data_IF_313980739853
#
_entry.id   IF_313980739853
#
_cell.length_a   1.000
_cell.length_b   1.000
_cell.length_c   1.000
_cell.angle_alpha   90.00
_cell.angle_beta   90.00
_cell.angle_gamma   90.00
#
_symmetry.space_group_name_H-M   'P 1'
#
loop_
_entity.id
_entity.type
_entity.pdbx_description
1 polymer ?
#
# COMPACT_ATOMS: atom_id res chain seq x y z
N UNK A 1 -20.81 8.70 8.03
CA UNK A 1 -21.41 8.07 6.95
C UNK A 1 -22.56 9.01 6.61
N UNK A 2 -22.80 9.73 5.39
CA UNK A 2 -24.17 10.42 4.86
C UNK A 2 -24.70 9.21 4.34
N UNK A 3 -26.13 8.69 4.83
CA UNK A 3 -26.77 7.40 4.45
C UNK A 3 -27.49 8.02 3.28
N UNK A 4 -27.37 7.41 2.17
CA UNK A 4 -27.78 7.93 0.37
C UNK A 4 -29.55 8.33 0.57
N UNK A 5 -29.43 8.90 0.41
CA UNK A 5 -31.43 10.13 0.19
C UNK A 5 -32.09 8.73 -0.19
N UNK A 6 -31.75 7.44 -0.75
CA UNK A 6 -32.83 6.42 -0.99
C UNK A 6 -31.91 5.58 -0.65
N UNK A 7 -32.91 4.60 0.26
CA UNK A 7 -32.01 2.86 0.20
C UNK A 7 -32.07 1.64 -1.19
N UNK A 8 -31.23 1.30 -1.12
CA UNK A 8 -30.88 0.30 -2.94
C UNK A 8 -32.63 -1.14 -2.22
N UNK A 9 -32.61 -1.26 -2.91
CA UNK A 9 -33.21 -2.51 -3.09
C UNK A 9 -32.03 -3.70 -3.15
N UNK A 10 -32.82 -4.35 -2.86
CA UNK A 10 -31.76 -6.13 -2.78
C UNK A 10 -30.60 -6.50 -3.83
N UNK A 11 -31.48 -6.50 -4.99
CA UNK A 11 -31.57 -6.83 -6.60
C UNK A 11 -30.92 -5.56 -7.14
N UNK A 12 -31.38 -4.32 -7.10
CA UNK A 12 -30.07 -3.37 -7.48
C UNK A 12 -28.95 -3.34 -6.64
N UNK A 13 -28.63 -3.76 -5.45
CA UNK A 13 -27.17 -3.77 -4.85
C UNK A 13 -26.60 -4.65 -5.63
N UNK A 14 -27.32 -5.86 -5.34
CA UNK A 14 -26.72 -7.20 -6.04
C UNK A 14 -26.23 -7.12 -7.05
N UNK A 15 -27.02 -6.46 -7.94
CA UNK A 15 -26.36 -5.85 -9.53
C UNK A 15 -25.37 -5.74 -9.76
N UNK A 16 -24.97 -4.35 -8.86
CA UNK A 16 -24.21 -3.22 -8.64
C UNK A 16 -22.85 -3.96 -8.23
N UNK A 17 -22.97 -4.44 -7.48
CA UNK A 17 -21.41 -5.01 -6.54
C UNK A 17 -21.52 -6.91 -7.34
N UNK A 18 -21.87 -7.13 -7.82
CA UNK A 18 -21.81 -8.18 -8.85
C UNK A 18 -22.04 -10.01 -7.83
N UNK A 19 -23.09 -9.54 -7.08
CA UNK A 19 -23.71 -11.30 -6.39
C UNK A 19 -24.96 -11.43 -6.29
N UNK A 20 -25.46 -12.63 -6.76
CA UNK A 20 -26.96 -13.00 -6.23
C UNK A 20 -27.51 -13.03 -5.17
N UNK A 21 -28.94 -12.13 -5.81
CA UNK A 21 -29.82 -12.18 -4.45
C UNK A 21 -30.32 -13.21 -4.03
N UNK A 22 -30.45 -13.70 -2.83
CA UNK A 22 -31.69 -14.79 -2.56
C UNK A 22 -31.95 -13.93 -1.20
N UNK A 23 -33.07 -14.73 -1.06
CA UNK A 23 -34.32 -14.35 0.04
C UNK A 23 -35.24 -13.21 0.21
N UNK A 24 -35.94 -12.37 1.21
CA UNK A 24 -36.54 -11.82 0.83
C UNK A 24 -36.18 -10.31 0.53
N UNK A 25 -37.08 -9.46 0.11
CA UNK A 25 -36.80 -8.40 -0.55
C UNK A 25 -36.69 -7.46 0.59
N UNK A 26 -35.57 -6.76 1.01
CA UNK A 26 -35.53 -5.94 2.16
C UNK A 26 -34.47 -4.24 1.84
N UNK A 27 -35.06 -3.27 2.02
CA UNK A 27 -34.50 -2.29 1.71
C UNK A 27 -32.73 -2.18 2.40
N UNK A 28 -31.89 -1.71 1.64
CA UNK A 28 -30.38 -1.32 2.24
C UNK A 28 -30.17 -0.12 2.49
N UNK A 29 -29.97 0.48 3.53
CA UNK A 29 -29.36 1.94 3.75
C UNK A 29 -27.76 2.06 4.29
N UNK A 30 -27.06 1.04 4.18
CA UNK A 30 -25.76 1.19 5.28
C UNK A 30 -25.44 -0.16 5.17
N UNK A 31 -23.52 -0.22 5.09
CA UNK A 31 -22.61 -1.25 5.58
C UNK A 31 -22.76 -1.41 7.27
N UNK A 32 -22.60 -2.45 7.62
CA UNK A 32 -22.36 -2.38 9.24
C UNK A 32 -21.33 -3.70 9.58
N UNK A 33 -20.64 -3.91 10.55
CA UNK A 33 -20.34 -5.27 11.13
C UNK A 33 -21.28 -6.39 11.48
N UNK A 34 -20.99 -7.17 11.23
CA UNK A 34 -21.97 -8.56 11.62
C UNK A 34 -22.42 -8.44 12.95
N UNK A 35 -21.59 -8.21 13.50
CA UNK A 35 -22.43 -7.94 15.60
C UNK A 35 -23.31 -6.64 15.84
N UNK A 36 -23.45 -5.46 14.97
CA UNK A 36 -24.10 -4.37 14.64
C UNK A 36 -24.90 -4.11 14.04
N UNK A 37 -24.78 -4.86 12.82
CA UNK A 37 -25.13 -4.41 11.65
C UNK A 37 -27.11 -4.81 11.92
N UNK A 38 -28.05 -3.81 11.78
CA UNK A 38 -29.69 -3.90 11.64
C UNK A 38 -30.12 -3.87 10.62
N UNK A 39 -31.62 -4.40 10.63
CA UNK A 39 -32.26 -4.66 9.73
C UNK A 39 -31.94 -3.90 8.38
N UNK A 40 -31.87 -3.07 8.08
CA UNK A 40 -31.48 -2.27 7.15
C UNK A 40 -30.18 -2.11 6.37
N UNK A 41 -29.37 -2.78 7.09
CA UNK A 41 -27.94 -3.08 6.55
C UNK A 41 -27.68 -3.84 6.32
N UNK A 42 -26.76 -4.03 5.39
CA UNK A 42 -25.71 -5.17 5.10
C UNK A 42 -24.16 -4.98 5.62
N UNK A 43 -24.04 -6.59 5.75
CA UNK A 43 -23.12 -7.05 6.66
C UNK A 43 -21.89 -8.22 5.25
N UNK A 44 -20.65 -8.48 5.38
CA UNK A 44 -20.12 -9.41 4.80
C UNK A 44 -19.47 -10.64 5.92
N UNK A 45 -19.43 -12.04 5.47
CA UNK A 45 -18.67 -12.83 5.88
C UNK A 45 -17.76 -13.13 4.79
N UNK A 46 -16.18 -13.80 5.27
CA UNK A 46 -15.51 -14.39 4.51
C UNK A 46 -14.39 -15.00 5.28
N UNK A 47 -15.00 -15.17 6.86
CA UNK A 47 -13.93 -15.74 7.22
C UNK A 47 -14.50 -16.44 8.42
N UNK A 48 -14.11 -17.98 8.92
CA UNK A 48 -14.55 -19.08 9.55
C UNK A 48 -14.36 -18.51 10.85
N UNK A 49 -13.37 -17.61 11.43
CA UNK A 49 -13.42 -17.22 12.55
C UNK A 49 -14.74 -15.95 13.24
N UNK A 50 -15.44 -15.75 12.36
CA UNK A 50 -16.78 -15.24 12.96
C UNK A 50 -17.94 -15.80 12.41
N UNK A 51 -18.07 -16.98 12.41
CA UNK A 51 -19.16 -18.20 11.97
C UNK A 51 -20.52 -17.39 13.27
N UNK A 52 -19.76 -17.47 14.69
CA UNK A 52 -20.99 -16.88 15.43
C UNK A 52 -21.49 -15.64 15.67
N UNK A 53 -20.74 -14.73 14.78
CA UNK A 53 -21.14 -13.57 14.49
C UNK A 53 -22.11 -13.64 13.84
N UNK A 54 -21.93 -14.25 12.51
CA UNK A 54 -22.65 -14.58 11.66
C UNK A 54 -24.22 -15.10 11.64
N UNK A 55 -24.40 -15.98 13.21
CA UNK A 55 -24.95 -16.85 13.52
C UNK A 55 -26.28 -15.79 13.75
N UNK A 56 -25.48 -14.78 14.64
CA UNK A 56 -26.21 -14.20 15.45
C UNK A 56 -26.59 -12.53 15.03
N UNK A 57 -26.46 -12.36 13.48
CA UNK A 57 -26.14 -11.14 12.97
C UNK A 57 -27.95 -10.95 13.00
N UNK A 58 -28.65 -9.57 12.89
CA UNK A 58 -29.49 -8.71 12.50
C UNK A 58 -29.71 -8.33 11.44
N UNK A 59 -28.85 -8.43 10.84
CA UNK A 59 -28.61 -7.60 9.61
C UNK A 59 -29.59 -7.91 8.51
N UNK A 60 -29.99 -7.12 7.68
CA UNK A 60 -30.88 -7.08 6.35
C UNK A 60 -30.86 -7.80 5.39
N UNK A 61 -29.36 -8.00 4.95
CA UNK A 61 -29.04 -9.13 3.99
C UNK A 61 -27.28 -8.97 4.69
N UNK A 62 -26.70 -10.50 4.42
CA UNK A 62 -25.00 -10.74 3.97
C UNK A 62 -24.28 -10.94 2.86
N UNK A 63 -23.20 -10.04 2.51
CA UNK A 63 -22.57 -10.71 1.47
C UNK A 63 -22.05 -12.28 1.94
N UNK A 64 -22.14 -13.05 1.31
CA UNK A 64 -21.40 -14.95 1.31
C UNK A 64 -20.32 -15.22 0.04
N UNK A 65 -20.17 -16.64 0.83
CA UNK A 65 -19.98 -17.09 -0.32
C UNK A 65 -20.80 -18.73 -0.84
N UNK A 66 -21.29 -19.19 -1.69
CA UNK A 66 -21.74 -20.16 -1.42
C UNK A 66 -21.91 -21.26 -0.21
N UNK A 67 -20.77 -21.79 -0.10
CA UNK A 67 -20.57 -22.66 1.06
C UNK A 67 -21.05 -21.86 2.14
N UNK A 68 -21.22 -21.05 2.55
CA UNK A 68 -21.68 -19.81 3.56
C UNK A 68 -23.31 -20.14 3.95
N UNK A 69 -23.91 -20.50 2.56
CA UNK A 69 -24.57 -19.66 2.84
C UNK A 69 -25.96 -20.21 3.43
N UNK A 70 -25.72 -21.54 3.89
CA UNK A 70 -26.49 -22.36 5.14
C UNK A 70 -26.50 -22.08 6.50
N UNK A 71 -25.32 -21.69 6.78
CA UNK A 71 -25.05 -20.95 7.92
C UNK A 71 -25.73 -19.09 8.44
N UNK A 72 -26.45 -18.68 7.27
CA UNK A 72 -26.68 -17.29 7.23
C UNK A 72 -27.95 -17.56 8.10
N UNK A 73 -29.11 -16.87 8.68
CA UNK A 73 -29.73 -16.74 9.48
C UNK A 73 -31.50 -16.32 8.68
N UNK A 74 -31.91 -17.19 9.02
CA UNK A 74 -33.04 -17.31 7.57
C UNK A 74 -33.88 -15.88 7.84
N UNK A 75 -33.81 -15.24 8.81
CA UNK A 75 -34.11 -13.95 8.84
C UNK A 75 -33.47 -12.54 8.30
N UNK A 76 -32.00 -12.93 7.81
CA UNK A 76 -31.64 -12.13 6.68
C UNK A 76 -31.53 -12.53 5.31
N UNK A 77 -31.54 -12.16 4.16
CA UNK A 77 -31.44 -11.99 3.32
C UNK A 77 -29.88 -12.20 2.58
N UNK A 78 -29.37 -13.07 1.39
CA UNK A 78 -28.34 -13.25 1.18
C UNK A 78 -28.00 -12.59 -0.28
N UNK A 79 -26.23 -12.33 -0.24
CA UNK A 79 -26.10 -11.63 -1.40
C UNK A 79 -25.13 -13.02 -1.64
N UNK A 80 -25.17 -13.33 -2.49
CA UNK A 80 -23.79 -14.04 -3.29
C UNK A 80 -22.63 -13.94 -3.88
N UNK A 81 -21.42 -13.79 -3.61
CA UNK A 81 -21.14 -13.89 -4.57
C UNK A 81 -19.17 -14.79 -3.98
N UNK A 82 -18.64 -15.06 -5.52
CA UNK A 82 -17.29 -15.93 -5.51
C UNK A 82 -16.14 -15.22 -4.64
N UNK A 83 -16.20 -14.06 -5.00
CA UNK A 83 -15.35 -13.14 -4.22
C UNK A 83 -16.04 -11.89 -2.57
N UNK A 84 -16.45 -12.46 -1.57
CA UNK A 84 -17.49 -11.71 -0.97
C UNK A 84 -17.31 -10.41 -0.40
N UNK A 85 -15.25 -10.59 -0.33
CA UNK A 85 -14.77 -9.50 -0.13
C UNK A 85 -14.70 -7.95 -0.87
N UNK A 86 -14.54 -8.75 -1.98
CA UNK A 86 -14.83 -7.23 -3.34
C UNK A 86 -15.98 -6.80 -3.43
N UNK A 87 -17.14 -7.81 -3.34
CA UNK A 87 -18.24 -7.24 -3.34
C UNK A 87 -19.19 -6.42 -1.98
N UNK A 88 -18.52 -6.79 -0.63
CA UNK A 88 -18.55 -5.79 -0.02
C UNK A 88 -17.57 -4.65 0.15
N UNK A 89 -16.38 -4.60 -0.77
CA UNK A 89 -15.83 -3.40 -0.93
C UNK A 89 -16.94 -2.47 -1.75
N UNK A 90 -17.00 -3.11 -2.94
CA UNK A 90 -18.38 -2.12 -3.75
C UNK A 90 -19.17 -1.90 -3.28
N UNK A 91 -20.21 -2.00 -2.21
CA UNK A 91 -20.90 -2.07 -1.48
C UNK A 91 -20.74 -0.91 -0.26
N UNK A 92 -19.42 -1.17 0.00
CA UNK A 92 -19.22 -0.30 1.13
C UNK A 92 -18.75 1.54 0.35
N UNK A 93 -18.28 1.71 -0.93
CA UNK A 93 -18.30 2.58 -1.83
C UNK A 93 -19.51 3.26 -2.23
N UNK A 94 -20.64 2.36 -2.39
CA UNK A 94 -22.12 2.31 -2.77
C UNK A 94 -22.87 3.98 -1.96
N UNK A 95 -22.09 3.43 -0.41
CA UNK A 95 -22.57 4.02 0.85
C UNK A 95 -21.60 5.00 1.57
N UNK A 96 -20.75 5.15 1.22
CA UNK A 96 -19.74 6.30 1.46
C UNK A 96 -20.04 7.60 0.04
N UNK A 97 -19.86 8.22 0.88
CA UNK A 97 -20.39 9.97 0.84
C UNK A 97 -18.60 10.29 0.91
N UNK A 98 -18.34 10.50 -0.45
CA UNK A 98 -16.67 11.36 -0.61
C UNK A 98 -17.00 12.67 -0.20
N UNK A 99 -16.63 13.38 0.65
CA UNK A 99 -16.26 14.88 0.64
C UNK A 99 -16.04 15.38 -0.53
N UNK A 100 -17.22 16.26 -1.26
CA UNK A 100 -17.24 16.71 -2.77
C UNK A 100 -16.54 17.78 -2.44
N UNK A 101 -15.53 18.22 -3.01
CA UNK A 101 -15.07 19.72 -3.14
C UNK A 101 -15.75 20.71 -4.16
N UNK A 102 -16.28 21.41 -4.24
CA UNK A 102 -16.99 21.80 -5.26
C UNK A 102 -15.52 22.18 -6.81
N UNK A 103 -16.23 22.06 -7.84
CA UNK A 103 -14.93 22.15 -9.02
C UNK A 103 -14.83 23.60 -9.15
N UNK A 104 -13.69 23.94 -9.57
CA UNK A 104 -12.77 25.27 -9.77
C UNK A 104 -11.78 25.63 -8.44
N UNK A 105 -11.50 26.72 -9.09
CA UNK A 105 -10.20 27.58 -8.04
C UNK A 105 -11.01 28.43 -6.72
N UNK A 106 -11.08 27.72 -5.35
CA UNK A 106 -11.31 28.58 -4.84
C UNK A 106 -10.34 29.56 -4.23
N UNK A 107 -10.90 30.90 -3.39
CA UNK A 107 -10.63 31.72 -3.17
C UNK A 107 -9.63 31.33 -1.72
N UNK A 108 -8.49 31.75 -1.99
CA UNK A 108 -7.27 31.42 -1.04
C UNK A 108 -6.44 29.82 -1.78
N UNK A 109 -6.51 29.76 -3.00
CA UNK A 109 -5.41 28.62 -3.46
C UNK A 109 -4.63 29.69 -4.21
N UNK A 110 -3.48 29.43 -3.70
CA UNK A 110 -1.98 29.81 -4.81
C UNK A 110 -1.87 29.06 -6.17
N UNK A 111 -2.33 29.72 -7.41
CA UNK A 111 -1.96 29.42 -8.45
C UNK A 111 -1.32 30.02 -9.55
N UNK A 112 0.24 29.74 -10.10
CA UNK A 112 0.82 30.26 -10.96
C UNK A 112 0.21 30.50 -11.71
N UNK A 113 0.35 31.49 -12.74
CA UNK A 113 -0.46 32.43 -14.43
C UNK A 113 -0.16 31.49 -15.13
N UNK A 114 1.41 31.04 -15.43
CA UNK A 114 1.78 29.72 -15.95
C UNK A 114 1.09 28.54 -15.78
N UNK A 115 0.13 27.92 -14.52
CA UNK A 115 0.40 26.67 -14.41
C UNK A 115 -1.27 27.06 -15.64
N UNK A 116 -1.62 25.08 -15.67
CA UNK A 116 -2.87 25.28 -16.46
C UNK A 116 -3.36 23.89 -15.64
N UNK A 117 -4.95 24.46 -15.31
CA UNK A 117 -5.60 23.82 -14.31
C UNK A 117 -7.29 23.97 -14.94
N UNK A 118 -7.54 22.05 -14.92
CA UNK A 118 -8.66 21.62 -15.60
C UNK A 118 -9.54 22.86 -15.31
N UNK A 119 -10.81 22.96 -15.36
CA UNK A 119 -11.97 23.85 -15.15
C UNK A 119 -13.01 22.77 -14.32
N UNK A 120 -12.71 21.80 -14.01
CA UNK A 120 -13.36 20.76 -13.63
C UNK A 120 -12.71 19.78 -12.34
N UNK A 121 -11.49 20.59 -12.33
CA UNK A 121 -10.72 20.01 -11.53
C UNK A 121 -11.17 20.95 -10.01
N UNK A 122 -10.80 20.42 -8.79
CA UNK A 122 -11.46 21.22 -7.67
C UNK A 122 -10.13 21.55 -7.00
N UNK A 123 -9.97 22.76 -6.43
CA UNK A 123 -8.95 23.41 -5.64
C UNK A 123 -9.26 24.32 -4.55
N UNK A 124 -9.10 23.72 -3.30
CA UNK A 124 -9.25 24.12 -2.20
C UNK A 124 -8.43 25.15 -1.59
N UNK A 125 -8.65 26.09 -0.40
CA UNK A 125 -8.26 27.20 -0.33
C UNK A 125 -6.64 27.00 0.20
N UNK A 126 -5.68 27.86 0.27
CA UNK A 126 -4.27 27.29 0.75
C UNK A 126 -3.56 25.92 -0.24
N UNK A 127 -4.04 25.46 -1.18
CA UNK A 127 -3.42 24.74 -2.19
C UNK A 127 -2.43 25.86 -3.10
N UNK A 128 -1.27 24.93 -3.55
CA UNK A 128 -0.27 25.24 -4.30
C UNK A 128 -0.45 24.67 -5.84
N UNK A 129 -0.36 25.18 -6.80
CA UNK A 129 0.24 24.73 -8.30
C UNK A 129 1.19 26.01 -9.00
N UNK A 130 1.90 25.12 -8.84
CA UNK A 130 3.48 26.22 -9.10
C UNK A 130 3.46 26.40 -11.04
N UNK A 131 4.64 27.30 -11.14
CA UNK A 131 4.82 27.59 -13.00
C UNK A 131 4.79 26.14 -13.75
N UNK A 132 4.34 26.23 -14.77
CA UNK A 132 4.07 24.90 -15.81
C UNK A 132 3.01 23.73 -15.28
N UNK A 133 2.69 24.07 -14.14
CA UNK A 133 2.30 22.44 -13.55
C UNK A 133 1.41 22.47 -13.89
N UNK A 134 0.67 20.80 -14.12
CA UNK A 134 -0.81 20.52 -14.98
C UNK A 134 -1.51 20.03 -14.08
N UNK A 135 -2.93 19.99 -13.82
CA UNK A 135 -4.07 19.69 -12.91
C UNK A 135 -4.80 19.24 -13.98
N UNK A 136 -4.91 17.80 -14.60
CA UNK A 136 -6.33 16.86 -15.02
C UNK A 136 -7.47 17.39 -14.75
N UNK A 137 -8.43 16.82 -15.58
CA UNK A 137 -10.02 16.55 -14.85
C UNK A 137 -10.36 16.13 -13.51
N UNK A 138 -10.81 16.73 -12.83
CA UNK A 138 -11.83 15.98 -11.60
C UNK A 138 -10.65 15.90 -10.61
N UNK A 139 -9.83 16.28 -11.02
CA UNK A 139 -8.85 16.22 -9.75
C UNK A 139 -8.85 16.76 -8.50
N UNK A 140 -9.14 16.45 -7.51
CA UNK A 140 -9.36 17.11 -6.11
C UNK A 140 -7.76 17.15 -5.45
N UNK A 141 -7.98 18.82 -5.19
CA UNK A 141 -6.32 19.27 -4.45
C UNK A 141 -6.82 19.94 -2.97
N UNK A 142 -6.90 19.26 -1.84
CA UNK A 142 -7.33 19.69 -0.75
C UNK A 142 -6.21 20.90 0.28
N UNK A 143 -6.80 21.27 0.99
CA UNK A 143 -5.94 22.55 1.66
C UNK A 143 -4.75 22.02 1.66
N UNK A 144 -3.58 23.05 1.93
CA UNK A 144 -1.92 22.98 1.49
C UNK A 144 -1.93 22.14 1.04
N UNK A 145 -2.31 20.66 -0.34
CA UNK A 145 -1.72 19.84 -1.23
C UNK A 145 -0.77 20.88 -2.49
N UNK A 146 0.34 20.59 -2.40
CA UNK A 146 1.12 21.32 -3.80
C UNK A 146 1.37 20.01 -4.25
N UNK A 147 1.06 20.87 -5.70
CA UNK A 147 2.26 20.57 -6.98
C UNK A 147 3.10 21.72 -7.28
N UNK A 148 4.39 21.39 -7.25
CA UNK A 148 5.31 21.78 -8.08
C UNK A 148 5.95 22.28 -9.19
N UNK A 149 6.64 22.80 -9.62
CA UNK A 149 7.26 23.25 -11.00
C UNK A 149 6.82 22.13 -12.19
N UNK A 150 6.71 22.70 -12.90
CA UNK A 150 6.64 21.72 -14.25
C UNK A 150 5.85 19.98 -13.81
N UNK A 151 5.13 20.03 -12.85
CA UNK A 151 4.63 18.52 -11.93
C UNK A 151 3.50 18.31 -12.91
N UNK A 152 3.15 17.30 -13.63
CA UNK A 152 1.75 16.59 -13.96
C UNK A 152 0.97 15.57 -13.57
N UNK A 153 -0.57 16.20 -12.92
CA UNK A 153 -1.18 15.07 -11.92
C UNK A 153 -2.32 15.38 -12.94
N UNK A 154 -2.33 13.48 -13.52
CA UNK A 154 -4.00 13.38 -14.42
C UNK A 154 -5.02 13.55 -13.90
N UNK A 155 -6.02 12.57 -14.40
CA UNK A 155 -7.63 13.02 -14.03
C UNK A 155 -8.11 12.36 -12.79
N UNK A 156 -9.48 12.23 -11.96
CA UNK A 156 -9.56 11.84 -11.02
C UNK A 156 -8.32 11.50 -10.13
N UNK A 157 -7.73 12.41 -9.53
CA UNK A 157 -6.98 12.53 -8.63
C UNK A 157 -6.95 12.87 -7.10
N UNK A 158 -6.80 12.42 -6.29
CA UNK A 158 -7.02 12.55 -4.91
C UNK A 158 -5.97 13.29 -4.24
N UNK A 159 -5.62 14.84 -3.63
CA UNK A 159 -4.01 15.10 -2.89
C UNK A 159 -4.51 15.60 -1.73
N UNK A 160 -4.79 15.14 -0.58
CA UNK A 160 -4.94 15.05 0.30
C UNK A 160 -3.84 16.29 0.71
N UNK A 161 -4.33 16.86 2.38
CA UNK A 161 -3.84 17.71 3.38
C UNK A 161 -2.17 17.89 3.65
N UNK A 162 -1.40 18.36 3.02
CA UNK A 162 -0.29 18.39 2.92
C UNK A 162 0.52 17.68 2.06
N UNK A 163 -0.57 16.84 1.04
CA UNK A 163 0.22 16.30 0.08
C UNK A 163 1.33 16.85 -0.66
N UNK A 164 2.16 16.57 -1.12
CA UNK A 164 3.53 17.37 -2.06
C UNK A 164 3.82 16.53 -3.25
N UNK A 165 3.67 16.64 -4.49
CA UNK A 165 4.15 16.56 -5.21
C UNK A 165 5.22 17.44 -5.96
N UNK A 166 6.18 17.18 -6.20
CA UNK A 166 7.91 18.02 -6.48
C UNK A 166 7.80 18.00 -7.81
N UNK A 167 8.78 19.47 -8.11
CA UNK A 167 8.76 19.79 -9.52
C UNK A 167 9.27 18.96 -10.85
N UNK A 168 8.97 18.07 -11.64
CA UNK A 168 8.93 17.29 -12.89
C UNK A 168 8.18 16.38 -13.11
N UNK A 169 7.84 15.90 -11.59
CA UNK A 169 6.93 14.30 -11.23
C UNK A 169 5.88 14.44 -11.75
N UNK A 170 5.58 13.19 -11.96
CA UNK A 170 4.63 12.92 -12.64
C UNK A 170 3.31 11.56 -12.24
N UNK A 171 2.15 12.38 -12.22
CA UNK A 171 1.11 11.10 -11.75
C UNK A 171 0.20 11.18 -13.10
N UNK A 172 -0.07 9.31 -12.54
CA UNK A 172 -1.26 8.84 -13.92
C UNK A 172 -2.73 9.48 -13.11
N UNK A 173 -3.35 8.80 -13.90
CA UNK A 173 -5.18 8.86 -13.46
C UNK A 173 -5.46 8.32 -12.04
N UNK A 174 -6.63 8.39 -11.23
CA UNK A 174 -6.75 8.22 -10.15
C UNK A 174 -5.59 7.68 -8.93
N UNK A 175 -4.86 8.65 -9.03
CA UNK A 175 -4.04 8.50 -7.83
C UNK A 175 -4.38 9.41 -6.95
N UNK A 176 -4.25 8.42 -5.70
CA UNK A 176 -4.41 9.02 -4.52
C UNK A 176 -3.30 9.62 -3.39
N UNK A 177 -3.04 10.81 -2.89
CA UNK A 177 -1.54 10.92 -2.15
C UNK A 177 -2.69 11.08 -0.69
N UNK A 178 -2.76 10.60 0.24
CA UNK A 178 -2.84 10.77 1.35
C UNK A 178 -2.22 11.68 2.36
N UNK A 179 -2.62 12.34 3.66
CA UNK A 179 -2.34 13.38 4.15
C UNK A 179 -0.20 13.15 4.32
N UNK A 180 0.25 14.61 4.17
CA UNK A 180 1.52 14.61 4.58
C UNK A 180 2.28 13.63 3.17
N UNK A 181 1.83 12.99 2.22
CA UNK A 181 2.65 11.97 1.28
C UNK A 181 3.66 12.53 0.19
N UNK A 182 4.99 12.30 -0.04
CA UNK A 182 5.71 12.91 -0.40
C UNK A 182 5.86 12.61 -2.06
N UNK A 183 6.10 12.73 -3.22
CA UNK A 183 6.81 12.53 -4.23
C UNK A 183 7.74 12.98 -5.05
N UNK A 184 8.49 13.25 -5.12
CA UNK A 184 9.79 13.05 -5.48
C UNK A 184 10.82 14.23 -4.53
N UNK A 185 10.89 13.73 -3.37
CA UNK A 185 11.96 14.05 -2.53
C UNK A 185 13.25 14.00 -2.86
N UNK A 186 14.50 14.79 -2.62
CA UNK A 186 15.54 14.28 -3.17
C UNK A 186 16.02 12.44 -2.49
N UNK A 187 16.62 12.16 -2.94
CA UNK A 187 17.36 10.97 -2.79
C UNK A 187 18.59 11.13 -1.91
N UNK A 188 18.46 10.12 -0.67
CA UNK A 188 19.81 10.00 0.01
C UNK A 188 21.14 9.76 -0.84
N UNK A 189 21.49 10.65 -1.71
CA UNK A 189 23.03 10.62 -2.50
C UNK A 189 24.07 11.46 -1.77
N UNK A 190 25.51 11.13 -1.26
CA UNK A 190 26.31 11.45 -0.97
C UNK A 190 27.50 10.85 -1.27
N UNK A 191 28.49 11.50 -1.37
CA UNK A 191 30.13 11.04 -1.67
C UNK A 191 30.83 11.36 -0.40
N UNK A 192 31.44 10.62 -0.17
CA UNK A 192 33.16 11.42 1.02
C UNK A 192 34.16 11.43 0.12
N UNK A 193 33.92 12.43 0.80
CA UNK A 193 35.29 13.63 -0.18
C UNK A 193 35.75 13.42 1.35
N UNK A 194 37.56 13.07 0.89
CA UNK A 194 38.49 12.97 1.79
C UNK A 194 39.85 14.05 1.54
N UNK A 195 39.52 14.95 1.00
CA UNK A 195 39.96 16.29 0.58
C UNK A 195 39.08 17.48 1.28
N UNK A 196 37.47 17.49 1.09
CA UNK A 196 37.01 18.58 1.44
C UNK A 196 37.20 20.00 0.68
N UNK A 197 36.80 20.39 1.21
CA UNK A 197 37.01 22.54 1.05
C UNK A 197 37.99 23.28 1.88
N UNK A 198 39.33 22.22 2.27
CA UNK A 198 39.99 22.54 3.12
C UNK A 198 39.72 22.55 4.31
N UNK A 199 38.80 22.38 4.97
CA UNK A 199 38.36 22.03 6.48
C UNK A 199 38.20 20.34 6.89
N UNK A 200 39.07 19.70 5.99
CA UNK A 200 39.01 18.41 6.35
C UNK A 200 37.82 17.56 5.92
N UNK A 201 37.75 16.08 5.78
CA UNK A 201 36.40 15.36 5.46
C UNK A 201 35.30 15.56 5.25
N UNK A 202 34.48 15.51 4.20
CA UNK A 202 33.09 15.49 4.23
C UNK A 202 32.09 15.33 3.36
N UNK A 203 30.48 15.17 3.55
CA UNK A 203 29.83 14.35 2.68
C UNK A 203 29.38 15.58 1.57
N UNK A 204 29.71 15.01 0.23
CA UNK A 204 28.91 16.17 -0.64
C UNK A 204 27.98 15.56 -0.93
N UNK A 205 27.09 16.31 -0.85
CA UNK A 205 25.51 16.13 -1.57
C UNK A 205 25.72 15.46 -3.12
N UNK A 206 25.09 14.57 -3.37
CA UNK A 206 24.93 14.30 -4.99
C UNK A 206 23.54 14.75 -5.31
N UNK A 207 23.75 15.88 -6.84
CA UNK A 207 22.28 16.21 -6.98
C UNK A 207 21.69 15.27 -7.49
N UNK A 208 20.21 15.53 -7.10
CA UNK A 208 19.64 14.64 -7.48
C UNK A 208 18.01 15.53 -9.04
N UNK A 209 19.12 14.69 -9.80
CA UNK A 209 18.21 15.79 -10.97
C UNK A 209 17.00 14.83 -11.97
N UNK A 210 17.14 13.62 -11.69
CA UNK A 210 15.89 12.67 -11.94
C UNK A 210 14.75 13.27 -11.27
N UNK A 211 13.36 12.33 -11.98
CA UNK A 211 12.02 12.75 -11.71
C UNK A 211 11.67 11.43 -10.43
N UNK A 212 10.09 11.40 -10.66
CA UNK A 212 8.74 10.42 -10.37
C UNK A 212 8.28 10.20 -11.31
N UNK A 213 7.92 8.93 -11.77
CA UNK A 213 6.24 8.38 -12.44
C UNK A 213 5.94 7.80 -11.59
N UNK A 214 4.75 7.59 -11.00
CA UNK A 214 3.77 7.21 -10.81
C UNK A 214 2.71 6.76 -11.67
N UNK A 215 1.89 5.73 -11.70
CA UNK A 215 1.66 5.29 -12.12
C UNK A 215 -0.01 4.92 -12.31
N UNK A 216 -1.24 4.94 -13.07
CA UNK A 216 -2.56 4.50 -12.68
C UNK A 216 -3.22 4.18 -11.90
N UNK A 217 -4.20 4.41 -10.97
CA UNK A 217 -4.51 3.44 -9.95
C UNK A 217 -3.89 3.12 -9.17
N UNK A 218 -3.05 4.41 -8.31
CA UNK A 218 -1.84 4.01 -7.40
C UNK A 218 -1.75 5.05 -6.24
N UNK A 219 -2.40 4.10 -4.87
CA UNK A 219 -2.23 5.01 -3.59
C UNK A 219 -1.25 4.67 -2.94
N UNK A 220 -0.57 6.35 -2.50
CA UNK A 220 0.20 6.59 -1.37
C UNK A 220 -0.31 6.62 -0.18
N UNK A 221 -0.07 6.04 1.00
CA UNK A 221 -0.16 6.11 2.41
C UNK A 221 -0.11 7.85 2.96
N UNK A 222 -0.14 7.74 3.96
CA UNK A 222 0.07 8.93 4.85
C UNK A 222 1.87 9.03 5.08
N UNK A 223 1.90 10.31 5.78
CA UNK A 223 3.53 10.38 5.23
C UNK A 223 4.35 9.52 5.10
N UNK A 224 4.27 8.60 3.50
CA UNK A 224 5.27 7.93 2.78
C UNK A 224 5.71 8.70 1.65
N UNK A 225 7.35 8.26 1.31
CA UNK A 225 7.99 9.52 0.83
C UNK A 225 8.67 8.15 -0.80
N UNK A 226 8.72 9.07 -1.83
CA UNK A 226 8.75 8.44 -2.99
C UNK A 226 10.07 9.27 -3.57
N UNK A 227 11.40 8.78 -3.60
CA UNK A 227 12.54 9.32 -3.80
C UNK A 227 12.44 10.10 -4.80
N UNK A 228 12.79 10.84 -5.90
CA UNK A 228 13.27 10.90 -7.61
C UNK A 228 15.19 10.25 -7.64
N UNK A 229 14.81 9.72 -8.69
CA UNK A 229 16.18 9.04 -9.49
C UNK A 229 17.06 10.29 -9.10
N UNK A 230 18.45 9.81 -9.00
CA UNK A 230 19.70 10.34 -8.77
C UNK A 230 19.61 11.06 -10.45
N UNK A 231 19.22 10.20 -11.70
CA UNK A 231 19.00 10.27 -13.16
C UNK A 231 18.65 9.25 -13.38
N UNK A 232 17.16 9.81 -14.47
CA UNK A 232 15.95 9.22 -14.76
C UNK A 232 14.97 9.65 -14.27
N UNK A 233 14.14 8.07 -13.91
CA UNK A 233 13.15 7.84 -13.34
C UNK A 233 13.08 7.52 -12.07
N UNK A 234 12.10 7.11 -11.10
CA UNK A 234 11.74 6.49 -10.08
C UNK A 234 10.30 5.86 -10.02
N UNK A 235 10.10 4.79 -10.22
CA UNK A 235 8.63 4.54 -11.17
C UNK A 235 7.84 3.66 -9.82
N UNK A 236 6.52 3.81 -10.04
CA UNK A 236 5.57 3.48 -9.28
C UNK A 236 4.49 2.72 -10.11
N UNK A 237 4.22 1.58 -10.00
CA UNK A 237 3.87 0.72 -11.67
C UNK A 237 2.18 0.72 -10.67
N UNK A 238 1.21 0.71 -11.80
CA UNK A 238 -0.37 0.56 -11.73
C UNK A 238 -0.74 -0.18 -10.59
N UNK A 239 -1.68 0.58 -10.05
CA UNK A 239 -2.90 -0.36 -9.26
C UNK A 239 -1.74 -0.52 -7.74
N UNK A 240 -0.57 0.18 -7.23
CA UNK A 240 -0.02 -0.48 -6.66
C UNK A 240 -0.31 0.30 -5.14
N UNK A 241 -0.31 -0.28 -4.33
CA UNK A 241 -0.79 0.62 -2.57
C UNK A 241 0.17 0.76 -1.76
N UNK A 242 0.68 1.64 -1.67
CA UNK A 242 1.50 1.91 -0.69
C UNK A 242 0.95 2.35 0.51
N UNK A 243 1.21 1.77 1.56
CA UNK A 243 0.82 2.25 3.48
C UNK A 243 1.26 3.11 3.81
N UNK A 244 0.84 3.64 4.96
CA UNK A 244 1.60 4.98 6.14
C UNK A 244 3.19 4.65 6.34
N UNK A 245 3.70 5.58 6.01
CA UNK A 245 5.44 5.95 6.64
C UNK A 245 6.25 4.53 5.61
N UNK A 246 6.26 4.51 4.97
CA UNK A 246 6.77 3.97 3.64
C UNK A 246 7.77 4.40 3.27
N UNK A 247 8.82 4.41 2.85
CA UNK A 247 10.18 4.70 2.18
C UNK A 247 10.22 4.49 0.89
N UNK A 248 10.57 5.00 -0.23
CA UNK A 248 10.94 4.27 -1.64
C UNK A 248 12.06 5.30 -2.00
N UNK A 249 13.38 4.08 -1.93
CA UNK A 249 14.39 5.26 -2.55
C UNK A 249 14.97 5.76 -4.19
N UNK A 250 15.63 6.30 -4.30
CA UNK A 250 15.80 6.76 -5.40
C UNK A 250 15.84 5.60 -6.63
N UNK A 251 15.65 5.87 -8.14
CA UNK A 251 15.78 4.96 -8.91
C UNK A 251 15.03 3.27 -8.42
N UNK A 252 14.43 3.09 -7.69
CA UNK A 252 13.65 2.00 -7.47
C UNK A 252 12.70 2.08 -8.49
N UNK A 253 12.01 0.22 -9.26
CA UNK A 253 11.49 0.36 -9.75
C UNK A 253 10.40 -0.29 -9.06
N UNK A 254 9.19 -0.47 -8.77
CA UNK A 254 7.87 -1.01 -8.25
C UNK A 254 6.86 -1.27 -9.15
N UNK A 255 6.96 -2.60 -9.70
CA UNK A 255 5.85 -3.34 -10.51
C UNK A 255 4.32 -3.01 -9.97
N UNK A 256 3.37 -3.32 -11.27
CA UNK A 256 2.17 -3.16 -11.19
C UNK A 256 1.69 -3.56 -10.14
N UNK A 257 0.34 -3.67 -9.10
CA UNK A 257 -0.25 -4.47 -8.48
C UNK A 257 0.74 -4.52 -6.95
N UNK A 258 1.57 -4.36 -7.18
CA UNK A 258 2.16 -4.41 -4.81
C UNK A 258 1.60 -3.93 -3.97
N UNK A 259 2.07 -4.50 -2.79
CA UNK A 259 1.29 -4.13 -1.79
C UNK A 259 2.33 -3.70 -0.49
N UNK A 260 2.60 -2.58 -0.70
CA UNK A 260 3.92 -1.67 0.58
C UNK A 260 3.09 -1.44 1.76
N UNK A 261 3.34 -2.85 2.79
CA UNK A 261 2.44 -2.74 4.19
C UNK A 261 3.21 -1.61 4.87
N UNK A 262 2.83 -1.03 6.27
CA UNK A 262 3.38 0.26 6.95
C UNK A 262 4.79 0.24 7.27
N UNK A 263 5.53 1.04 7.34
CA UNK A 263 6.74 1.17 7.50
C UNK A 263 7.86 0.23 6.59
N UNK A 264 7.47 0.05 5.54
CA UNK A 264 8.76 -0.67 4.93
C UNK A 264 9.93 0.55 4.50
N UNK A 265 10.96 0.07 4.17
CA UNK A 265 12.08 0.84 3.35
C UNK A 265 12.88 0.22 2.28
N UNK A 266 12.64 0.40 1.18
CA UNK A 266 13.16 0.28 0.08
C UNK A 266 14.08 0.73 -0.16
N UNK A 267 15.26 0.26 -0.43
CA UNK A 267 16.59 1.10 -0.98
C UNK A 267 16.92 1.10 -2.22
N UNK A 268 17.34 2.05 -3.00
CA UNK A 268 17.77 2.69 -3.85
C UNK A 268 18.08 1.48 -5.16
N UNK A 269 17.53 2.05 -6.26
CA UNK A 269 18.05 1.00 -7.35
C UNK A 269 17.59 -0.78 -7.30
N UNK A 270 16.48 -0.11 -6.58
CA UNK A 270 16.38 -1.85 -6.08
C UNK A 270 14.33 -2.15 -7.68
N UNK A 271 14.23 -3.11 -8.43
CA UNK A 271 13.25 -3.40 -8.46
C UNK A 271 12.75 -4.75 -8.33
N UNK A 272 11.04 -4.25 -8.07
CA UNK A 272 9.81 -5.00 -7.52
C UNK A 272 9.32 -5.73 -8.64
N UNK A 273 9.00 -6.75 -8.96
CA UNK A 273 8.21 -7.46 -10.19
C UNK A 273 6.66 -6.88 -9.67
N UNK A 274 6.11 -7.63 -10.71
CA UNK A 274 4.15 -7.36 -10.25
C UNK A 274 4.13 -7.89 -9.04
N UNK A 275 3.17 -7.52 -8.55
CA UNK A 275 2.47 -7.86 -7.42
C UNK A 275 3.08 -8.60 -6.25
N UNK A 276 4.14 -8.21 -5.99
CA UNK A 276 4.97 -8.02 -4.69
C UNK A 276 4.31 -7.80 -3.42
N UNK A 277 4.73 -8.49 -2.44
CA UNK A 277 3.51 -8.02 -1.05
C UNK A 277 5.28 -7.65 0.00
N UNK A 278 5.26 -6.61 0.38
CA UNK A 278 6.22 -6.67 1.43
C UNK A 278 5.18 -6.23 2.43
N UNK A 279 5.31 -7.54 3.38
CA UNK A 279 4.63 -6.71 4.51
C UNK A 279 5.05 -6.15 5.88
N UNK A 280 4.67 -5.48 6.73
CA UNK A 280 4.73 -4.18 7.76
C UNK A 280 6.79 -4.52 8.04
N UNK A 281 7.23 -3.20 8.05
CA UNK A 281 8.10 -2.87 8.46
C UNK A 281 9.34 -3.61 7.84
N UNK A 282 8.99 -4.66 6.81
CA UNK A 282 10.64 -5.10 5.63
C UNK A 282 11.55 -4.20 5.56
N UNK A 283 12.20 -3.99 5.53
CA UNK A 283 13.54 -3.58 4.81
C UNK A 283 14.16 -4.29 3.52
N UNK A 284 14.51 -3.52 2.84
CA UNK A 284 14.98 -4.08 1.31
C UNK A 284 16.34 -3.37 0.84
N UNK A 285 17.19 -3.65 0.81
CA UNK A 285 18.55 -3.46 0.77
C UNK A 285 18.77 -3.31 -0.91
N UNK A 286 19.90 -2.07 -1.20
CA UNK A 286 19.99 -1.51 -2.63
C UNK A 286 20.21 -2.69 -3.83
N UNK A 287 19.25 -2.29 -4.81
CA UNK A 287 20.78 -2.94 -6.07
C UNK A 287 19.98 -4.78 -6.01
N UNK A 288 18.60 -4.97 -5.32
CA UNK A 288 17.99 -5.97 -5.16
C UNK A 288 16.88 -6.09 -6.37
N UNK A 289 16.60 -7.54 -6.76
CA UNK A 289 15.68 -8.18 -7.80
C UNK A 289 14.63 -8.90 -7.03
N UNK A 290 13.40 -8.26 -6.79
CA UNK A 290 12.38 -8.93 -5.95
C UNK A 290 11.20 -9.42 -6.98
N UNK A 291 10.86 -10.62 -7.39
CA UNK A 291 10.85 -11.28 -8.24
C UNK A 291 8.64 -11.17 -8.63
N UNK A 292 8.02 -11.46 -9.55
CA UNK A 292 6.96 -11.81 -9.78
C UNK A 292 6.37 -11.92 -8.69
N UNK A 293 4.96 -12.32 -7.73
CA UNK A 293 4.56 -12.50 -6.58
C UNK A 293 5.23 -12.83 -5.34
N UNK A 294 6.44 -12.68 -5.53
CA UNK A 294 7.32 -12.51 -4.27
C UNK A 294 6.74 -11.69 -2.90
N UNK A 295 7.11 -12.49 -1.87
CA UNK A 295 6.29 -11.69 -0.40
C UNK A 295 7.42 -11.61 0.62
N UNK A 296 7.41 -10.58 1.22
CA UNK A 296 8.60 -11.09 2.19
C UNK A 296 7.10 -10.64 3.91
N UNK A 297 7.78 -11.70 4.61
CA UNK A 297 6.89 -11.49 6.07
C UNK A 297 7.28 -10.40 7.03
N UNK A 298 6.67 -9.94 7.62
CA UNK A 298 6.57 -8.89 8.57
C UNK A 298 7.99 -8.79 9.19
N UNK A 299 8.72 -7.13 9.49
CA UNK A 299 10.15 -6.95 10.04
C UNK A 299 11.23 -8.48 9.38
N UNK A 300 10.86 -8.32 7.75
CA UNK A 300 12.31 -9.51 7.21
C UNK A 300 13.19 -7.85 6.91
N UNK A 301 14.50 -8.74 6.80
CA UNK A 301 15.58 -7.55 5.79
C UNK A 301 15.88 -9.00 5.08
N UNK A 302 15.42 -8.24 3.89
CA UNK A 302 15.57 -8.95 2.53
C UNK A 302 17.38 -8.06 2.02
N UNK A 303 17.82 -9.29 1.96
CA UNK A 303 19.58 -8.75 1.88
C UNK A 303 20.25 -9.30 -0.15
N UNK A 304 19.59 -10.28 -0.22
CA UNK A 304 19.48 -11.19 -1.24
C UNK A 304 18.16 -11.25 -2.59
N UNK A 305 18.57 -11.38 -3.84
CA UNK A 305 17.18 -11.50 -5.17
C UNK A 305 16.59 -12.43 -4.11
N UNK A 306 14.73 -12.40 -4.07
CA UNK A 306 14.19 -13.33 -4.21
C UNK A 306 13.39 -13.72 -5.47
N UNK A 307 13.46 -14.72 -5.70
CA UNK A 307 12.84 -15.59 -6.87
C UNK A 307 11.26 -15.30 -7.20
N UNK A 308 10.65 -15.57 -8.22
CA UNK A 308 9.25 -15.08 -8.60
C UNK A 308 8.37 -16.44 -7.80
N UNK A 309 7.68 -16.14 -7.11
CA UNK A 309 6.53 -16.29 -6.25
C UNK A 309 7.06 -16.83 -4.98
N UNK A 310 8.38 -16.57 -4.77
CA UNK A 310 9.17 -17.14 -3.34
C UNK A 310 8.27 -16.36 -2.26
N UNK A 311 8.13 -16.79 -1.24
CA UNK A 311 8.02 -16.38 0.02
C UNK A 311 9.34 -15.95 1.51
N UNK A 312 9.78 -15.66 1.58
CA UNK A 312 10.49 -14.85 2.75
C UNK A 312 10.47 -14.24 3.59
N UNK A 313 10.88 -14.81 4.93
CA UNK A 313 10.52 -14.13 6.22
C UNK A 313 11.75 -14.57 7.46
N UNK A 314 11.65 -13.46 8.39
CA UNK A 314 13.27 -13.38 9.04
C UNK A 314 13.15 -12.69 10.34
N UNK A 315 11.72 -12.76 11.50
CA UNK A 315 11.60 -12.37 12.39
C UNK A 315 10.39 -12.60 12.93
N UNK A 316 10.15 -14.19 13.44
CA UNK A 316 9.16 -14.17 14.83
C UNK A 316 9.21 -13.81 16.04
N UNK A 317 8.56 -13.11 16.39
CA UNK A 317 8.18 -13.25 18.32
C UNK A 317 7.98 -14.48 18.59
N UNK A 318 8.99 -14.94 19.75
CA UNK A 318 9.05 -16.14 20.43
C UNK A 318 9.07 -15.85 22.01
N UNK A 319 8.99 -16.45 22.69
CA UNK A 319 8.93 -16.53 24.42
C UNK A 319 10.28 -15.95 24.67
N UNK A 320 10.23 -15.18 25.53
CA UNK A 320 11.54 -14.24 25.53
C UNK A 320 12.91 -14.94 26.43
N UNK A 321 12.19 -16.33 27.42
CA UNK A 321 13.37 -17.30 28.00
C UNK A 321 13.69 -17.90 26.80
N UNK A 322 13.49 -18.07 25.28
CA UNK A 322 13.93 -19.08 23.86
C UNK A 322 14.14 -18.10 23.40
N UNK A 323 14.36 -17.14 23.66
CA UNK A 323 14.44 -15.68 22.39
C UNK A 323 16.40 -15.52 23.05
N UNK A 324 16.37 -15.39 24.54
CA UNK A 324 17.43 -15.46 25.78
C UNK A 324 18.85 -16.74 25.23
N UNK A 325 17.89 -17.71 24.98
CA UNK A 325 18.73 -18.82 24.47
C UNK A 325 19.35 -19.31 23.46
N UNK A 326 18.34 -18.08 22.40
CA UNK A 326 18.85 -18.81 21.40
C UNK A 326 20.05 -17.50 20.45
N UNK A 327 19.68 -16.50 21.47
CA UNK A 327 20.07 -14.84 21.47
C UNK A 327 21.66 -15.46 21.36
N UNK A 328 22.12 -15.93 22.98
CA UNK A 328 23.50 -16.44 23.53
C UNK A 328 23.97 -17.79 22.55
N UNK A 329 23.12 -18.49 22.01
CA UNK A 329 23.55 -19.55 21.15
C UNK A 329 24.31 -19.23 19.90
N UNK A 330 23.73 -18.30 18.97
CA UNK A 330 24.12 -17.32 17.90
C UNK A 330 25.45 -16.93 17.54
N UNK A 331 26.46 -16.84 18.44
CA UNK A 331 27.78 -16.30 18.35
C UNK A 331 28.51 -17.71 18.37
N UNK A 332 27.60 -18.84 18.56
CA UNK A 332 28.82 -19.94 18.38
C UNK A 332 28.34 -20.59 17.57
N UNK A 333 27.08 -20.86 16.83
CA UNK A 333 26.88 -21.46 15.80
C UNK A 333 28.20 -21.83 14.58
N UNK A 334 28.75 -20.80 14.40
CA UNK A 334 29.79 -21.25 13.40
C UNK A 334 31.18 -22.46 14.18
N UNK A 335 31.33 -22.13 15.18
CA UNK A 335 32.05 -23.20 16.22
C UNK A 335 31.42 -24.49 15.84
N UNK A 336 29.82 -24.61 16.59
CA UNK A 336 29.51 -25.74 16.62
C UNK A 336 29.01 -26.64 15.50
N UNK A 337 28.87 -25.56 14.17
CA UNK A 337 28.73 -26.82 12.75
C UNK A 337 30.56 -27.75 13.10
N UNK A 338 31.60 -26.32 12.82
CA UNK A 338 33.03 -27.07 12.78
C UNK A 338 33.12 -28.61 13.88
N UNK A 339 32.33 -28.61 14.91
CA UNK A 339 32.53 -29.38 15.95
C UNK A 339 32.20 -30.84 15.35
N UNK A 340 30.55 -30.51 14.76
CA UNK A 340 29.65 -30.95 14.17
C UNK A 340 30.21 -32.07 13.18
N UNK A 341 31.07 -31.32 12.06
CA UNK A 341 31.46 -31.88 10.88
C UNK A 341 32.82 -32.66 11.14
N UNK A 342 33.66 -32.25 12.67
CA UNK A 342 34.41 -33.38 12.97
C UNK A 342 33.87 -34.48 13.77
N UNK A 343 32.66 -34.11 14.26
CA UNK A 343 32.11 -35.59 15.05
C UNK A 343 32.02 -36.55 13.93
N UNK A 344 31.35 -35.90 12.52
CA UNK A 344 30.87 -36.88 11.95
C UNK A 344 31.57 -37.99 11.30
N UNK A 345 33.16 -37.30 10.91
CA UNK A 345 34.36 -37.75 10.11
C UNK A 345 34.81 -38.19 11.60
N UNK A 346 34.53 -38.63 12.12
CA UNK A 346 34.94 -38.95 13.53
C UNK A 346 34.36 -40.78 13.43
N UNK A 347 33.17 -40.58 13.51
CA UNK A 347 32.13 -41.68 13.45
C UNK A 347 32.50 -42.31 12.35
N UNK A 348 32.56 -41.89 11.13
CA UNK A 348 33.12 -42.42 9.93
C UNK A 348 34.15 -43.25 9.64
N UNK A 349 35.14 -42.79 10.92
CA UNK A 349 36.44 -43.26 10.79
C UNK A 349 36.02 -44.63 11.72
N UNK A 350 35.42 -45.12 12.80
CA UNK A 350 35.28 -45.79 13.92
C UNK A 350 34.15 -46.61 13.59
N UNK A 351 33.25 -46.74 12.64
CA UNK A 351 32.50 -47.37 11.55
C UNK A 351 33.26 -48.10 10.58
N UNK A 352 34.29 -47.70 10.00
CA UNK A 352 35.10 -48.24 9.09
C UNK A 352 36.28 -49.40 9.44
N UNK A 353 36.65 -48.50 11.30
CA UNK A 353 37.40 -49.64 12.26
C UNK A 353 36.78 -50.88 12.67
N UNK A 354 35.72 -50.81 12.84
CA UNK A 354 34.53 -51.93 13.33
C UNK A 354 34.50 -53.10 11.86
N UNK A 355 34.68 -52.85 10.91
CA UNK A 355 34.35 -53.18 9.80
C UNK A 355 35.84 -54.03 9.16
#
# INVERSE_FOLDING_TARGET
MRTPATPFSLEELARRIGAEPRGRAVPISGVAPLESAGPSQIAFYSNSRYRKELQATRAGAVIVCEDDVAHVPASAARLVSAQPYVAFAKASALFHAELAVEPGIQKGALIDDTAEVHPTAAISPGAYVGPGARIGPRTTLHAGARVLDCARVGEDCVLWPGAVVREHCILGDRVILQPNAVVGSDGFGFAFDLAGDGNGPMHRKVPQAGTVRVEDDVEVGACSCIDRATLGETVIGRGTKIDNLVQVGHNVRVGPLCLLVAQCGISGSTELGQGVVLAGQVGVVGHLRIGDGARAGAQAGVAHDVADGETVTGYPAIAHRDWLRMSAALPRVPELLREVRRLQQRVEQLEKERE
#
